data_IF_014443856740
#
_entry.id   IF_014443856740
#
_cell.length_a   1.000
_cell.length_b   1.000
_cell.length_c   1.000
_cell.angle_alpha   90.00
_cell.angle_beta   90.00
_cell.angle_gamma   90.00
#
_symmetry.space_group_name_H-M   'P 1'
#
loop_
_entity.id
_entity.type
_entity.pdbx_description
1 polymer ?
#
# COMPACT_ATOMS: atom_id res chain seq x y z
N UNK A 1 -4.96 15.39 10.89
CA UNK A 1 -3.95 15.27 9.41
C UNK A 1 -3.01 14.87 9.94
N UNK A 2 -2.19 13.98 9.71
CA UNK A 2 -0.81 13.25 10.06
C UNK A 2 0.72 13.49 8.51
N UNK A 3 1.55 13.51 9.07
CA UNK A 3 2.66 13.87 8.20
C UNK A 3 2.49 12.10 6.98
N UNK A 4 1.99 11.06 7.68
CA UNK A 4 1.54 9.81 7.11
C UNK A 4 1.18 10.16 6.20
N UNK A 5 -0.69 10.58 6.64
CA UNK A 5 -1.67 11.10 5.58
C UNK A 5 -1.11 11.61 4.51
N UNK A 6 -0.65 12.85 4.43
CA UNK A 6 0.12 13.72 3.64
C UNK A 6 0.93 13.24 2.32
N UNK A 7 2.17 12.48 3.14
CA UNK A 7 3.04 11.33 2.27
C UNK A 7 2.37 10.67 1.66
N UNK A 8 1.51 9.73 2.15
CA UNK A 8 0.87 8.52 1.73
C UNK A 8 0.12 8.96 0.04
N UNK A 9 -0.79 10.14 0.45
CA UNK A 9 -1.72 10.45 -0.78
C UNK A 9 -1.10 11.27 -1.57
N UNK A 10 -0.29 12.24 -1.16
CA UNK A 10 1.07 12.54 -2.17
C UNK A 10 1.78 11.99 -3.18
N UNK A 11 2.34 11.11 -2.56
CA UNK A 11 3.39 10.25 -3.05
C UNK A 11 2.71 9.16 -3.90
N UNK A 12 1.44 8.26 -3.44
CA UNK A 12 0.58 7.44 -4.41
C UNK A 12 0.23 8.05 -6.04
N UNK A 13 -0.48 9.48 -5.53
CA UNK A 13 -0.42 10.30 -6.81
C UNK A 13 0.36 10.23 -8.25
N UNK A 14 1.64 10.99 -7.53
CA UNK A 14 2.69 10.97 -8.05
C UNK A 14 3.46 9.74 -8.57
N UNK A 15 3.28 8.30 -8.03
CA UNK A 15 4.22 6.93 -8.07
C UNK A 15 2.72 6.43 -9.62
N UNK A 16 1.59 6.77 -8.91
CA UNK A 16 0.54 6.32 -10.09
C UNK A 16 0.15 7.10 -11.53
N UNK A 17 1.28 8.23 -11.55
CA UNK A 17 1.28 8.94 -12.59
C UNK A 17 2.69 9.07 -13.56
N UNK A 18 3.40 8.23 -13.09
CA UNK A 18 4.40 7.47 -13.13
C UNK A 18 4.18 6.10 -13.87
N UNK A 19 3.40 5.50 -13.33
CA UNK A 19 3.23 3.96 -13.40
C UNK A 19 2.68 3.89 -15.00
N UNK A 20 1.74 4.60 -15.19
CA UNK A 20 0.84 4.76 -15.97
C UNK A 20 1.36 5.40 -17.32
N UNK A 21 2.72 6.35 -16.65
CA UNK A 21 3.34 7.02 -18.39
C UNK A 21 3.93 5.84 -18.30
N UNK A 22 4.86 4.97 -17.85
CA UNK A 22 5.66 4.38 -18.49
C UNK A 22 5.59 2.81 -18.58
N UNK A 23 4.45 2.25 -18.02
CA UNK A 23 3.82 1.42 -18.54
C UNK A 23 2.21 1.02 -17.74
N UNK A 24 1.37 2.18 -18.98
CA UNK A 24 0.04 1.35 -18.48
C UNK A 24 -0.74 0.09 -18.55
N UNK A 25 -0.87 -0.42 -17.75
CA UNK A 25 -2.00 -1.85 -17.35
C UNK A 25 -0.45 -2.81 -16.99
N UNK A 26 -0.96 -4.03 -17.27
CA UNK A 26 0.09 -5.26 -16.58
C UNK A 26 0.00 -5.49 -14.99
N UNK A 27 1.21 -5.88 -14.46
CA UNK A 27 1.46 -6.21 -13.28
C UNK A 27 0.87 -5.23 -12.01
N UNK A 28 1.01 -4.21 -12.52
CA UNK A 28 0.28 -2.76 -11.62
C UNK A 28 -1.23 -3.03 -10.81
N UNK A 29 -2.03 -4.10 -12.06
CA UNK A 29 -3.21 -4.20 -11.21
C UNK A 29 -3.55 -4.86 -10.16
N UNK A 30 -2.52 -5.78 -9.95
CA UNK A 30 -2.51 -6.51 -7.96
C UNK A 30 -2.82 -5.54 -7.09
N UNK A 31 -1.09 -4.91 -7.26
CA UNK A 31 -1.81 -3.95 -6.36
C UNK A 31 -3.08 -2.73 -6.51
N UNK A 32 -3.55 -2.65 -7.45
CA UNK A 32 -4.54 -1.75 -7.56
C UNK A 32 -5.94 -2.62 -6.53
N UNK A 33 -6.28 -3.78 -6.87
CA UNK A 33 -7.10 -4.70 -6.50
C UNK A 33 -7.24 -5.24 -5.19
N UNK A 34 -5.51 -5.43 -4.30
CA UNK A 34 -5.78 -5.56 -3.14
C UNK A 34 -6.22 -4.23 -2.07
N UNK A 35 -5.15 -3.08 -2.49
CA UNK A 35 -5.16 -1.53 -2.22
C UNK A 35 -7.16 -1.34 -2.05
N UNK A 36 -7.96 -1.70 -3.45
CA UNK A 36 -9.20 -1.66 -3.19
C UNK A 36 -10.06 -2.04 -1.94
N UNK A 37 -9.78 -3.57 -1.88
CA UNK A 37 -10.05 -4.87 -0.67
C UNK A 37 -9.81 -4.16 0.30
N UNK A 38 -8.64 -3.26 0.73
CA UNK A 38 -7.87 -2.97 1.94
C UNK A 38 -9.09 -2.05 2.31
N UNK A 39 -8.87 -0.85 1.39
CA UNK A 39 -9.93 0.30 1.57
C UNK A 39 -11.55 0.48 1.81
N UNK A 40 -12.31 -0.67 1.08
CA UNK A 40 -13.57 -1.10 1.52
C UNK A 40 -13.74 -1.43 2.72
N UNK A 41 -12.57 -2.12 3.13
CA UNK A 41 -12.34 -2.67 4.77
C UNK A 41 -12.14 -1.28 5.93
N UNK A 42 -11.53 -0.19 5.43
CA UNK A 42 -10.93 0.65 5.95
C UNK A 42 -11.81 2.13 5.91
N UNK A 43 -12.69 1.91 4.91
CA UNK A 43 -13.73 2.86 4.79
C UNK A 43 -15.06 2.23 5.50
N UNK A 44 -15.40 1.30 5.82
CA UNK A 44 -16.37 0.61 6.78
C UNK A 44 -16.15 1.02 7.75
N UNK A 45 -14.42 0.71 8.40
CA UNK A 45 -14.39 0.99 9.92
C UNK A 45 -14.74 2.57 10.43
N UNK A 46 -14.78 3.38 9.28
CA UNK A 46 -14.90 4.94 9.70
C UNK A 46 -16.21 4.78 9.68
N UNK A 47 -16.86 4.86 8.62
CA UNK A 47 -18.62 4.68 8.46
C UNK A 47 -18.62 3.77 9.87
N UNK A 48 -18.72 2.78 11.00
CA UNK A 48 -19.26 2.24 11.52
C UNK A 48 -18.62 3.02 12.98
N UNK A 49 -17.42 3.58 12.85
CA UNK A 49 -16.95 4.76 14.07
C UNK A 49 -17.77 5.47 13.87
N UNK A 50 -18.42 6.24 12.53
CA UNK A 50 -19.49 7.37 12.84
C UNK A 50 -20.62 6.82 13.29
N UNK A 51 -21.15 6.15 13.61
CA UNK A 51 -22.44 5.29 13.55
C UNK A 51 -22.46 5.18 15.47
N UNK A 52 -21.26 5.16 15.89
CA UNK A 52 -20.71 4.74 17.63
C UNK A 52 -20.83 3.63 17.69
N UNK A 53 -21.06 2.69 16.52
CA UNK A 53 -20.66 0.79 16.68
C UNK A 53 -19.32 0.78 17.07
N UNK A 54 -19.21 0.08 18.55
CA UNK A 54 -18.12 -0.57 18.56
C UNK A 54 -17.08 -1.90 17.73
N UNK A 55 -16.18 -1.58 17.39
CA UNK A 55 -15.37 -2.20 16.55
C UNK A 55 -14.00 -2.35 17.26
N UNK A 56 -13.55 -3.45 17.60
CA UNK A 56 -12.58 -3.84 18.08
C UNK A 56 -11.45 -4.31 16.84
N UNK A 57 -11.41 -4.46 16.00
CA UNK A 57 -10.51 -4.80 14.90
C UNK A 57 -9.78 -3.87 13.94
N UNK A 58 -9.64 -2.68 15.15
CA UNK A 58 -8.87 -1.94 14.15
C UNK A 58 -7.25 -2.11 14.13
N UNK A 59 -6.94 -2.98 14.85
CA UNK A 59 -5.49 -3.63 15.10
C UNK A 59 -5.58 -4.65 13.62
N UNK A 60 -6.26 -5.33 13.69
CA UNK A 60 -5.98 -6.36 12.40
C UNK A 60 -6.30 -5.69 11.40
N UNK A 61 -7.25 -4.53 10.98
CA UNK A 61 -6.87 -3.76 9.74
C UNK A 61 -5.85 -3.66 9.50
N UNK A 62 -4.51 -2.57 10.99
CA UNK A 62 -3.70 -1.91 10.34
C UNK A 62 -2.75 -3.02 10.21
N UNK A 63 -3.02 -4.25 10.69
CA UNK A 63 -2.21 -5.36 9.69
C UNK A 63 -2.20 -6.09 8.77
N UNK A 64 -3.54 -5.81 8.17
CA UNK A 64 -3.95 -5.86 6.64
C UNK A 64 -3.52 -4.80 5.84
N UNK A 65 -3.26 -4.00 6.14
CA UNK A 65 -2.16 -3.26 5.16
C UNK A 65 -1.01 -2.78 5.37
N UNK A 66 -0.42 -3.68 6.45
CA UNK A 66 1.01 -4.37 6.65
C UNK A 66 1.09 -5.59 5.64
N UNK A 67 0.12 -6.40 5.62
CA UNK A 67 0.43 -7.19 5.04
C UNK A 67 -0.10 -6.76 3.37
N UNK A 68 -1.00 -5.85 2.68
CA UNK A 68 -0.92 -5.31 1.08
C UNK A 68 0.23 -5.75 1.19
N UNK A 69 1.17 -4.53 1.69
CA UNK A 69 2.40 -3.65 0.77
C UNK A 69 3.31 -4.88 0.58
N UNK A 70 3.48 -5.87 2.10
CA UNK A 70 4.21 -6.99 1.63
C UNK A 70 4.16 -8.30 0.62
N UNK A 71 2.61 -8.42 0.67
CA UNK A 71 2.21 -9.38 -0.80
C UNK A 71 2.28 -8.20 -2.09
N UNK A 72 2.03 -7.00 -2.35
CA UNK A 72 2.52 -6.59 -3.15
C UNK A 72 3.47 -6.24 -3.62
N UNK A 73 4.58 -6.31 -2.94
CA UNK A 73 5.93 -6.13 -2.70
C UNK A 73 6.46 -7.15 -3.37
N UNK A 74 6.17 -8.64 -2.89
CA UNK A 74 6.81 -10.00 -3.24
C UNK A 74 6.01 -10.11 -4.87
N UNK A 75 4.94 -9.52 -5.02
CA UNK A 75 4.14 -9.94 -6.45
C UNK A 75 5.01 -9.45 -7.46
N UNK A 76 5.81 -7.90 -6.92
CA UNK A 76 6.16 -7.08 -8.03
C UNK A 76 7.94 -7.76 -8.35
N UNK A 77 8.26 -8.37 -7.15
CA UNK A 77 9.70 -8.91 -7.17
C UNK A 77 9.50 -10.27 -8.02
N UNK A 78 8.47 -10.86 -8.09
CA UNK A 78 8.27 -12.23 -8.85
C UNK A 78 8.01 -12.17 -10.11
N UNK A 79 7.11 -10.69 -10.52
CA UNK A 79 6.67 -10.63 -11.85
C UNK A 79 8.39 -9.85 -12.57
N UNK A 80 8.80 -9.26 -11.94
CA UNK A 80 10.30 -8.38 -12.37
C UNK A 80 10.95 -10.13 -13.02
N UNK A 81 11.21 -11.05 -11.51
CA UNK A 81 12.25 -12.45 -12.13
C UNK A 81 11.57 -12.72 -13.66
N UNK A 82 10.27 -12.58 -14.18
CA UNK A 82 9.48 -13.35 -14.72
C UNK A 82 9.04 -12.62 -16.19
N UNK A 83 9.32 -11.21 -16.11
CA UNK A 83 9.61 -10.50 -16.89
C UNK A 83 10.67 -11.06 -18.86
N UNK A 84 9.61 -11.03 -19.70
CA UNK A 84 10.08 -11.60 -20.82
C UNK A 84 11.57 -10.86 -21.73
N UNK A 85 12.78 -11.40 -22.19
CA UNK A 85 13.80 -10.81 -22.90
C UNK A 85 13.42 -10.00 -23.60
N UNK A 86 13.78 -8.67 -23.40
CA UNK A 86 13.84 -7.44 -24.43
C UNK A 86 12.43 -6.55 -23.63
N UNK A 87 11.81 -6.66 -22.08
CA UNK A 87 11.03 -5.76 -21.66
C UNK A 87 11.89 -4.47 -21.70
N UNK A 88 11.20 -3.44 -21.82
CA UNK A 88 11.59 -2.01 -22.12
C UNK A 88 11.52 -1.50 -20.78
N UNK A 89 12.43 -0.61 -20.97
CA UNK A 89 13.42 0.25 -19.40
C UNK A 89 12.30 0.92 -18.73
N UNK A 90 11.21 1.74 -19.26
CA UNK A 90 10.24 2.08 -18.70
C UNK A 90 9.12 0.86 -17.96
N UNK A 91 9.21 -0.45 -18.08
CA UNK A 91 8.82 -1.65 -17.69
C UNK A 91 9.25 -1.93 -16.25
N UNK A 92 10.91 -2.12 -16.40
CA UNK A 92 11.77 -2.05 -15.15
C UNK A 92 11.54 -0.48 -13.99
N UNK A 93 11.39 0.41 -14.89
CA UNK A 93 11.24 1.93 -13.99
C UNK A 93 9.75 1.83 -13.36
N UNK A 94 9.12 1.39 -13.59
CA UNK A 94 7.67 1.03 -13.15
C UNK A 94 7.70 0.23 -12.09
N UNK A 95 7.76 -0.89 -12.04
CA UNK A 95 8.29 -1.72 -10.80
C UNK A 95 9.19 -1.12 -9.86
N UNK A 96 10.19 -0.90 -10.16
CA UNK A 96 11.41 -0.14 -9.19
C UNK A 96 10.53 1.23 -8.08
N UNK A 97 9.81 2.29 -8.86
CA UNK A 97 8.82 3.52 -8.49
C UNK A 97 7.76 2.61 -7.54
N UNK A 98 7.02 1.38 -7.90
CA UNK A 98 5.91 0.69 -7.12
C UNK A 98 7.02 -0.05 -5.56
N UNK A 99 7.77 -0.45 -5.79
CA UNK A 99 8.73 -1.59 -4.81
C UNK A 99 9.06 0.32 -3.33
N UNK A 100 9.52 0.85 -4.40
CA UNK A 100 10.06 2.17 -3.58
C UNK A 100 8.90 2.74 -2.47
N UNK A 101 7.63 3.10 -3.10
CA UNK A 101 6.63 3.43 -2.22
C UNK A 101 6.21 1.99 -1.52
N UNK A 102 5.75 1.09 -1.65
CA UNK A 102 5.73 -0.40 -1.04
C UNK A 102 6.25 -0.14 0.29
N UNK A 103 7.94 -0.13 0.19
CA UNK A 103 9.08 0.03 1.25
C UNK A 103 8.44 1.25 1.97
N UNK A 104 8.58 2.42 1.22
CA UNK A 104 8.29 3.64 2.05
C UNK A 104 6.92 3.17 3.04
N UNK A 105 5.85 3.06 1.95
CA UNK A 105 4.60 3.02 3.11
C UNK A 105 4.46 1.98 4.43
N UNK A 106 5.12 0.87 3.95
CA UNK A 106 5.29 -0.45 4.93
C UNK A 106 5.93 0.03 6.10
N UNK A 107 7.11 0.89 5.82
CA UNK A 107 7.64 1.28 7.08
C UNK A 107 7.33 2.51 7.95
N UNK A 108 6.72 3.47 7.41
CA UNK A 108 5.84 4.60 7.87
C UNK A 108 4.64 4.17 8.61
N UNK A 109 4.38 3.13 8.09
CA UNK A 109 2.90 2.24 8.63
C UNK A 109 3.50 1.45 9.79
N UNK A 110 4.69 1.15 9.44
CA UNK A 110 5.13 0.31 10.66
C UNK A 110 5.80 1.02 12.21
N UNK A 111 5.64 2.23 11.72
CA UNK A 111 6.04 2.94 12.91
C UNK A 111 4.80 3.41 13.33
N UNK A 112 3.94 4.02 12.71
CA UNK A 112 2.61 3.96 12.84
C UNK A 112 2.23 2.85 14.17
N UNK A 113 2.00 1.83 13.45
CA UNK A 113 1.75 0.87 14.04
C UNK A 113 1.76 0.47 15.60
N UNK A 114 3.51 0.38 15.48
CA UNK A 114 4.81 0.22 16.82
C UNK A 114 4.26 1.60 17.75
N UNK A 115 3.91 2.53 17.30
CA UNK A 115 3.50 3.85 17.89
C UNK A 115 2.39 3.91 18.77
N UNK A 116 1.12 2.83 18.16
CA UNK A 116 0.15 3.40 18.57
C UNK A 116 -0.14 2.35 19.07
N UNK A 117 0.39 1.12 19.37
CA UNK A 117 0.00 -0.63 19.81
C UNK A 117 1.01 -0.50 20.92
N UNK A 118 2.06 -0.50 20.96
CA UNK A 118 2.97 -0.14 21.55
C UNK A 118 3.27 0.61 23.14
N UNK A 119 2.18 1.21 23.28
CA UNK A 119 1.65 2.38 24.53
C UNK A 119 0.53 1.48 25.06
N UNK A 120 0.65 -0.10 25.10
CA UNK A 120 0.05 -0.88 26.14
C UNK A 120 1.09 -1.40 27.56
N UNK A 121 2.06 -0.22 28.24
CA UNK A 121 2.27 -0.45 29.35
C UNK A 121 1.68 0.93 29.80
N UNK A 122 0.43 0.45 30.52
CA UNK A 122 -0.04 0.61 31.71
C UNK A 122 -1.86 0.36 32.05
#
# INVERSE_FOLDING_TARGET
>A
VSFLHVYHHTSISWAWWFGLKLHPGGDGYFGALLNSWIHVMMYSYYTFSLLKVHCPWKRYLTQAQLLQFTTVLLYSFWSMNRMPPGSNWGHYAAHCIQDFEMISLFLLFLHFYRKAYSQKQK
#
